data_IF_252137410513
#
_entry.id   IF_252137410513
#
_cell.length_a   1.000
_cell.length_b   1.000
_cell.length_c   1.000
_cell.angle_alpha   90.00
_cell.angle_beta   90.00
_cell.angle_gamma   90.00
#
_symmetry.space_group_name_H-M   'P 1'
#
loop_
_entity.id
_entity.type
_entity.pdbx_description
1 polymer ?
#
# COMPACT_ATOMS: atom_id res chain seq x y z
N UNK A 1 1.89 -15.21 11.71
CA UNK A 1 1.07 -14.60 10.52
C UNK A 1 -0.32 -14.76 10.74
N UNK A 2 -1.32 -13.83 10.30
CA UNK A 2 -2.21 -14.02 10.87
C UNK A 2 -3.18 -14.60 9.84
N UNK A 3 -4.12 -15.06 9.86
CA UNK A 3 -5.06 -15.75 8.41
C UNK A 3 -5.66 -14.79 7.83
N UNK A 4 -5.41 -15.73 6.54
CA UNK A 4 -5.73 -15.32 5.33
C UNK A 4 -7.66 -14.70 5.29
N UNK A 5 -8.27 -13.72 5.49
CA UNK A 5 -9.71 -13.46 5.73
C UNK A 5 -9.72 -12.33 4.49
N UNK A 6 -8.64 -13.09 3.64
CA UNK A 6 -9.48 -12.02 2.14
C UNK A 6 -11.13 -12.68 1.97
N UNK A 7 -12.23 -11.39 1.55
CA UNK A 7 -13.73 -11.66 1.27
C UNK A 7 -13.86 -11.27 -0.16
N UNK A 8 -12.92 -10.50 -0.77
CA UNK A 8 -12.84 -10.46 -2.53
C UNK A 8 -12.78 -11.14 -3.18
N UNK A 9 -13.20 -11.44 -4.27
CA UNK A 9 -12.92 -12.22 -5.35
C UNK A 9 -10.86 -12.29 -5.86
N UNK A 10 -10.60 -11.01 -5.80
CA UNK A 10 -9.35 -10.93 -5.86
C UNK A 10 -8.68 -11.64 -5.01
N UNK A 11 -8.78 -11.52 -3.32
CA UNK A 11 -8.43 -11.52 -2.40
C UNK A 11 -8.44 -13.16 -2.27
N UNK A 12 -9.67 -14.10 -2.67
CA UNK A 12 -10.02 -15.34 -2.28
C UNK A 12 -9.02 -16.17 -3.43
N UNK A 13 -8.71 -15.19 -4.85
CA UNK A 13 -8.33 -15.90 -5.80
C UNK A 13 -6.41 -16.28 -5.63
N UNK A 14 -6.06 -15.34 -4.45
CA UNK A 14 -4.73 -15.21 -4.01
C UNK A 14 -4.25 -16.19 -3.31
N UNK A 15 -5.48 -16.06 -2.02
CA UNK A 15 -5.69 -17.42 -0.95
C UNK A 15 -5.40 -18.53 -2.06
N UNK A 16 -6.72 -18.90 -2.94
CA UNK A 16 -6.54 -20.05 -3.61
C UNK A 16 -4.98 -20.66 -4.30
N UNK A 17 -4.59 -19.36 -4.66
CA UNK A 17 -3.24 -19.69 -5.13
C UNK A 17 -2.15 -20.14 -4.67
N UNK A 18 -1.41 -19.19 -3.20
CA UNK A 18 -1.00 -19.87 -2.19
C UNK A 18 -1.25 -21.60 -1.94
N UNK A 19 -2.71 -21.78 -1.42
CA UNK A 19 -2.78 -22.77 -0.90
C UNK A 19 -2.79 -24.38 -2.06
N UNK A 20 -2.70 -23.89 -3.41
CA UNK A 20 -2.50 -24.56 -4.41
C UNK A 20 -0.75 -25.05 -4.74
N UNK A 21 -0.15 -23.50 -4.67
CA UNK A 21 1.27 -23.82 -4.81
C UNK A 21 2.34 -24.50 -3.98
N UNK A 22 1.62 -24.19 -2.60
CA UNK A 22 2.20 -24.75 -1.20
C UNK A 22 2.27 -26.30 -1.57
N UNK A 23 0.80 -26.54 -2.15
CA UNK A 23 0.81 -28.29 -2.06
C UNK A 23 1.28 -28.88 -3.10
N UNK A 24 1.29 -27.97 -4.51
CA UNK A 24 2.33 -28.77 -5.21
C UNK A 24 3.73 -28.58 -5.28
N UNK A 25 4.25 -27.69 -4.98
CA UNK A 25 5.80 -27.50 -4.55
C UNK A 25 6.24 -28.72 -3.14
N UNK A 26 5.23 -28.91 -2.50
CA UNK A 26 5.74 -30.02 -1.60
C UNK A 26 5.25 -31.49 -2.18
N UNK A 27 4.69 -31.44 -2.74
CA UNK A 27 4.61 -32.78 -3.51
C UNK A 27 5.85 -33.04 -4.64
N UNK A 28 6.46 -31.82 -4.83
CA UNK A 28 7.33 -32.03 -5.88
C UNK A 28 8.87 -31.85 -5.39
N UNK A 29 9.13 -31.38 -4.23
CA UNK A 29 10.28 -30.94 -3.33
C UNK A 29 10.47 -29.79 -3.96
N UNK A 30 10.08 -28.39 -4.24
CA UNK A 30 10.53 -27.39 -4.92
C UNK A 30 10.24 -26.42 -3.40
N UNK A 31 11.16 -25.63 -3.28
CA UNK A 31 11.56 -24.58 -2.44
C UNK A 31 10.62 -23.41 -3.03
N UNK A 32 9.10 -23.04 -1.93
CA UNK A 32 8.58 -22.60 -2.33
C UNK A 32 8.99 -21.08 -1.36
N UNK A 33 8.64 -19.47 -2.44
CA UNK A 33 9.13 -18.36 -1.51
C UNK A 33 7.96 -17.84 -2.03
N UNK A 34 7.04 -16.83 -0.68
CA UNK A 34 5.28 -15.93 -1.44
C UNK A 34 6.07 -14.89 -0.54
N UNK A 35 5.78 -14.01 -1.20
CA UNK A 35 5.87 -12.12 -0.71
C UNK A 35 5.15 -11.85 -1.00
N UNK A 36 4.36 -11.27 0.02
CA UNK A 36 2.92 -10.12 0.23
C UNK A 36 3.54 -9.00 0.62
N UNK A 37 3.27 -8.31 -0.67
CA UNK A 37 4.00 -6.86 -0.75
C UNK A 37 2.53 -6.24 -0.07
N UNK A 38 3.02 -5.12 0.54
CA UNK A 38 1.86 -4.03 0.74
C UNK A 38 1.94 -2.73 -0.49
N UNK A 39 1.15 -1.75 -0.18
CA UNK A 39 1.27 -0.86 -1.16
C UNK A 39 2.28 -0.63 -2.47
N UNK A 40 2.38 -0.88 -2.86
CA UNK A 40 3.77 -0.79 -3.75
C UNK A 40 3.98 0.86 -4.09
N UNK A 41 4.98 1.77 -3.85
CA UNK A 41 5.25 2.81 -4.30
C UNK A 41 6.87 2.25 -5.36
N UNK A 42 6.53 3.21 -6.29
CA UNK A 42 7.48 3.72 -7.56
C UNK A 42 7.10 4.50 -8.60
N UNK A 43 7.85 4.88 -9.62
CA UNK A 43 7.34 5.83 -10.50
C UNK A 43 6.29 4.78 -11.46
N UNK A 44 4.99 5.82 -11.55
CA UNK A 44 4.00 5.41 -12.19
C UNK A 44 2.67 4.76 -11.81
N UNK A 45 3.15 4.36 -10.36
CA UNK A 45 2.27 3.23 -9.17
C UNK A 45 0.44 3.65 -9.91
N UNK A 46 0.44 2.90 -9.79
CA UNK A 46 -1.47 3.01 -9.63
C UNK A 46 -2.15 3.13 -8.52
N UNK A 47 -3.41 2.98 -8.52
CA UNK A 47 -4.17 3.01 -7.23
C UNK A 47 -4.18 4.19 -6.39
N UNK A 48 -4.27 4.22 -5.20
CA UNK A 48 -4.18 5.49 -4.51
C UNK A 48 -3.04 6.46 -4.19
N UNK A 49 -1.80 6.11 -4.80
CA UNK A 49 -0.42 6.69 -4.80
C UNK A 49 -0.65 7.40 -6.00
N UNK A 50 -1.02 6.97 -7.18
CA UNK A 50 -1.05 7.47 -8.72
C UNK A 50 -2.01 8.62 -8.47
N UNK A 51 -3.13 8.82 -8.08
CA UNK A 51 -4.50 9.25 -7.19
C UNK A 51 -3.77 10.25 -6.84
N UNK A 52 -3.10 10.15 -5.84
CA UNK A 52 -2.27 11.24 -4.92
C UNK A 52 -1.92 12.06 -5.38
N UNK A 53 -0.76 11.76 -6.34
CA UNK A 53 0.07 12.38 -7.35
C UNK A 53 -0.35 13.28 -8.05
N UNK A 54 -1.50 12.48 -9.08
CA UNK A 54 -2.58 13.38 -10.15
C UNK A 54 -2.92 14.44 -8.98
N UNK A 55 -3.52 14.15 -8.03
CA UNK A 55 -4.54 15.44 -7.42
C UNK A 55 -3.67 16.38 -6.54
N UNK A 56 -2.48 16.06 -6.47
CA UNK A 56 -1.47 17.32 -5.63
C UNK A 56 -0.68 17.90 -6.93
N UNK A 57 -0.69 17.38 -8.25
CA UNK A 57 -0.13 17.84 -9.40
C UNK A 57 -0.88 19.14 -10.09
N UNK A 58 -2.36 18.74 -10.00
CA UNK A 58 -3.62 19.19 -10.22
C UNK A 58 -4.00 20.54 -9.46
N UNK A 59 -3.55 20.25 -7.90
CA UNK A 59 -3.99 21.07 -6.94
C UNK A 59 -5.09 20.97 -5.70
N UNK A 60 -5.94 20.24 -6.37
CA UNK A 60 -7.33 19.61 -5.90
C UNK A 60 -6.72 18.28 -4.40
N UNK A 61 -5.84 17.94 -4.18
CA UNK A 61 -5.34 17.20 -3.30
C UNK A 61 -5.66 17.52 -2.13
N UNK A 62 -6.47 17.06 -0.94
CA UNK A 62 -6.33 17.00 0.21
C UNK A 62 -6.75 16.51 1.07
N UNK A 63 -5.93 16.66 2.01
CA UNK A 63 -5.30 15.69 3.20
C UNK A 63 -6.88 15.55 4.41
N UNK A 64 -7.38 14.04 3.91
CA UNK A 64 -8.64 14.02 5.88
C UNK A 64 -8.26 13.52 6.57
N UNK A 65 -8.55 14.44 7.60
CA UNK A 65 -8.51 14.54 9.26
C UNK A 65 -6.88 14.50 9.41
N UNK A 66 -6.39 15.12 8.88
CA UNK A 66 -4.79 15.96 9.35
C UNK A 66 -4.10 14.71 8.47
N UNK A 67 -4.51 13.78 7.33
CA UNK A 67 -3.60 12.55 7.05
C UNK A 67 -2.57 12.02 7.84
N UNK A 68 -3.53 11.41 8.70
CA UNK A 68 -2.73 10.67 9.73
C UNK A 68 -2.91 9.29 9.41
N UNK A 69 -3.71 9.01 8.58
CA UNK A 69 -3.64 7.27 7.99
C UNK A 69 -2.48 6.81 7.59
N UNK A 70 -2.65 5.59 7.74
CA UNK A 70 -0.81 5.04 8.09
C UNK A 70 -1.39 3.84 7.44
N UNK A 71 -0.68 3.41 6.10
CA UNK A 71 -0.72 2.38 5.47
C UNK A 71 0.98 1.73 5.09
N UNK A 72 0.93 0.47 5.35
CA UNK A 72 2.07 -0.05 4.51
C UNK A 72 2.61 -0.04 3.68
N UNK A 73 3.54 0.56 3.01
CA UNK A 73 3.97 0.88 1.74
C UNK A 73 5.10 -0.27 1.75
N UNK A 74 5.80 0.01 0.43
CA UNK A 74 7.08 -0.55 -0.04
C UNK A 74 7.56 -0.05 -1.48
N UNK A 75 8.48 0.31 -1.49
CA UNK A 75 9.57 0.65 -2.76
C UNK A 75 8.85 -0.58 -3.72
N UNK A 76 8.93 -0.11 -4.93
CA UNK A 76 8.48 -1.81 -6.33
C UNK A 76 10.08 -2.12 -6.44
N UNK A 77 11.36 -1.11 -5.94
CA UNK A 77 12.66 -2.04 -6.56
C UNK A 77 13.14 -2.42 -5.37
N UNK A 78 12.16 -2.94 -3.74
CA UNK A 78 12.61 -3.77 -2.89
C UNK A 78 12.63 -5.22 -3.05
N UNK A 79 10.89 -5.39 -4.10
CA UNK A 79 11.20 -6.72 -5.12
C UNK A 79 12.09 -7.10 -5.07
N UNK A 80 12.86 -6.51 -6.57
CA UNK A 80 14.34 -7.00 -6.87
C UNK A 80 15.18 -7.52 -5.66
N UNK A 81 15.55 -6.91 -4.87
CA UNK A 81 16.29 -6.80 -3.39
C UNK A 81 16.01 -8.15 -3.07
N UNK A 82 14.81 -8.39 -2.45
CA UNK A 82 14.56 -9.52 -1.86
C UNK A 82 14.57 -10.81 -2.59
N UNK A 83 13.78 -10.92 -3.70
CA UNK A 83 13.71 -12.17 -4.54
C UNK A 83 14.80 -12.69 -4.53
N UNK A 84 16.28 -12.93 -5.15
CA UNK A 84 17.51 -13.95 -4.52
C UNK A 84 17.93 -14.44 -3.21
N UNK A 85 17.02 -13.49 -1.96
CA UNK A 85 17.13 -14.19 -0.93
C UNK A 85 15.87 -15.43 -0.61
N UNK A 86 14.36 -14.85 -0.68
CA UNK A 86 14.00 -15.53 -0.75
C UNK A 86 14.21 -17.10 -1.55
N UNK A 87 14.60 -16.90 -3.08
CA UNK A 87 14.48 -18.10 -3.99
C UNK A 87 15.30 -19.09 -2.91
N UNK A 88 16.26 -18.82 -2.31
CA UNK A 88 17.00 -19.89 -1.60
C UNK A 88 16.63 -20.08 -0.17
N UNK A 89 15.74 -19.26 0.61
CA UNK A 89 15.43 -19.83 2.00
C UNK A 89 14.32 -20.66 1.33
N UNK A 90 13.22 -20.01 0.82
CA UNK A 90 12.02 -20.34 0.52
C UNK A 90 10.81 -19.62 1.92
N UNK A 91 9.47 -20.30 1.93
CA UNK A 91 9.09 -19.10 3.44
C UNK A 91 7.69 -18.37 2.62
N UNK A 92 7.11 -17.99 3.58
CA UNK A 92 6.21 -16.59 3.25
C UNK A 92 6.50 -15.39 4.00
N UNK A 93 6.77 -13.95 3.38
CA UNK A 93 6.99 -13.46 3.95
C UNK A 93 6.28 -12.07 3.75
N UNK A 94 5.55 -11.21 5.02
CA UNK A 94 4.77 -10.04 4.35
C UNK A 94 6.37 -8.36 4.25
N UNK A 95 5.92 -7.69 2.96
CA UNK A 95 7.15 -7.14 2.83
C UNK A 95 6.82 -5.80 2.94
N UNK A 96 7.14 -4.88 3.41
CA UNK A 96 7.24 -3.26 3.93
C UNK A 96 7.82 -2.20 3.97
N UNK A 97 7.88 -1.23 4.12
CA UNK A 97 8.93 -0.57 4.52
C UNK A 97 8.54 -0.36 6.32
N UNK A 98 9.82 -0.55 6.72
CA UNK A 98 10.17 -0.37 8.50
C UNK A 98 9.60 0.79 9.24
N UNK A 99 9.86 2.00 8.40
CA UNK A 99 8.71 3.65 8.76
C UNK A 99 7.94 3.40 7.90
N UNK A 100 6.60 3.44 8.46
CA UNK A 100 5.34 3.26 8.12
C UNK A 100 5.01 4.72 7.87
N UNK A 101 5.11 5.94 6.91
CA UNK A 101 4.76 6.59 7.12
C UNK A 101 3.21 6.97 6.30
N UNK A 102 2.06 8.52 7.08
CA UNK A 102 1.26 8.44 7.13
C UNK A 102 0.84 9.30 5.87
N UNK A 103 -0.22 9.11 4.94
CA UNK A 103 -0.40 9.72 3.61
C UNK A 103 -0.56 11.25 3.89
N UNK A 104 -0.60 11.86 4.98
CA UNK A 104 0.29 13.43 4.95
C UNK A 104 1.58 13.61 4.65
N UNK A 105 1.99 12.54 4.86
CA UNK A 105 3.64 13.14 5.34
C UNK A 105 3.92 12.49 3.83
N UNK A 106 3.49 11.23 2.98
CA UNK A 106 3.51 11.08 1.62
C UNK A 106 2.98 12.16 0.50
N UNK A 107 2.17 12.58 0.87
CA UNK A 107 1.44 13.93 -0.05
C UNK A 107 2.65 15.29 0.34
N UNK A 108 3.01 15.49 1.25
CA UNK A 108 3.72 16.34 1.35
C UNK A 108 5.26 16.05 0.95
N UNK A 109 5.68 15.14 1.02
CA UNK A 109 7.17 14.79 0.37
C UNK A 109 6.54 14.90 -1.64
N UNK A 110 5.52 14.40 -1.83
CA UNK A 110 4.74 14.47 -3.42
C UNK A 110 4.85 16.14 -3.54
N UNK A 111 4.01 16.83 -3.06
CA UNK A 111 4.08 18.50 -3.42
C UNK A 111 5.41 19.43 -2.78
N UNK A 112 6.47 18.69 -2.62
CA UNK A 112 7.91 19.44 -2.25
C UNK A 112 8.60 18.46 -3.50
N UNK A 113 8.33 17.84 -4.15
CA UNK A 113 8.49 17.35 -5.44
C UNK A 113 8.34 18.01 -6.71
N UNK A 114 7.04 18.53 -6.53
CA UNK A 114 6.05 19.04 -7.77
C UNK A 114 6.64 20.40 -7.74
N UNK A 115 6.92 21.01 -6.57
CA UNK A 115 7.25 22.53 -6.30
C UNK A 115 5.69 23.18 -6.15
N UNK A 116 4.69 22.42 -5.16
CA UNK A 116 3.59 22.59 -4.97
C UNK A 116 3.32 23.04 -3.34
N UNK A 117 2.60 23.85 -2.83
CA UNK A 117 2.02 24.14 -1.75
C UNK A 117 1.30 22.38 -0.77
N UNK A 118 1.53 22.56 0.51
CA UNK A 118 1.36 21.39 1.34
C UNK A 118 -0.13 21.18 1.00
N UNK A 119 -0.88 19.89 0.63
CA UNK A 119 -2.00 19.75 0.81
C UNK A 119 -3.12 20.60 1.67
N UNK A 120 -3.91 20.45 1.98
CA UNK A 120 -4.65 21.59 2.87
C UNK A 120 -5.31 20.25 3.31
N UNK A 121 -5.49 20.41 5.15
CA UNK A 121 -6.11 19.10 5.43
C UNK A 121 -7.46 19.45 6.01
N UNK A 122 -8.84 18.75 5.87
CA UNK A 122 -9.83 18.90 6.21
C UNK A 122 -10.86 17.83 7.06
N UNK A 123 -11.29 18.62 7.94
CA UNK A 123 -11.52 17.39 8.81
C UNK A 123 -12.76 16.64 8.30
N UNK A 124 -12.81 15.86 9.04
CA UNK A 124 -13.37 14.23 8.71
C UNK A 124 -14.74 14.32 8.50
N UNK A 125 -15.78 15.07 8.99
CA UNK A 125 -16.90 15.44 8.99
C UNK A 125 -17.07 16.10 7.24
N UNK A 126 -16.40 17.13 7.06
CA UNK A 126 -16.23 17.50 5.58
C UNK A 126 -16.48 16.77 4.52
N UNK A 127 -15.53 15.88 4.55
CA UNK A 127 -15.23 14.38 3.69
C UNK A 127 -16.42 13.83 3.85
N UNK A 128 -17.16 13.28 4.75
CA UNK A 128 -18.15 12.57 5.05
C UNK A 128 -19.52 13.51 4.00
N UNK A 129 -19.50 14.86 4.75
CA UNK A 129 -20.65 15.16 3.64
C UNK A 129 -20.29 15.37 2.24
N UNK A 130 -19.04 15.74 1.83
CA UNK A 130 -18.92 14.92 0.43
C UNK A 130 -19.30 13.91 -0.44
N UNK A 131 -18.54 12.63 0.85
CA UNK A 131 -18.82 11.04 0.44
C UNK A 131 -20.30 11.15 0.26
N UNK A 132 -21.45 11.59 0.73
CA UNK A 132 -22.53 11.48 0.92
C UNK A 132 -23.21 12.04 -0.41
N UNK A 133 -22.83 13.30 -0.68
CA UNK A 133 -23.23 13.45 -2.18
C UNK A 133 -22.69 12.84 -3.56
N UNK A 134 -21.42 12.24 -2.95
CA UNK A 134 -20.88 11.26 -4.16
C UNK A 134 -21.42 10.18 -3.79
N UNK A 135 -22.09 9.47 -2.92
CA UNK A 135 -22.92 7.96 -3.25
C UNK A 135 -24.43 8.42 -4.07
N UNK A 136 -24.40 9.32 -4.38
CA UNK A 136 -25.45 9.78 -5.11
C UNK A 136 -25.07 9.64 -7.05
N UNK A 137 -23.97 9.88 -6.88
CA UNK A 137 -22.73 9.45 -8.17
C UNK A 137 -22.36 8.80 -8.85
N UNK A 138 -22.28 7.91 -7.32
CA UNK A 138 -22.15 6.42 -7.69
C UNK A 138 -20.73 6.16 -7.88
N UNK A 139 -20.30 5.06 -8.52
CA UNK A 139 -18.99 4.77 -8.99
C UNK A 139 -18.10 6.13 -9.64
N UNK A 140 -18.86 7.05 -10.39
CA UNK A 140 -18.21 7.88 -10.84
C UNK A 140 -17.93 9.17 -10.17
N UNK A 141 -18.16 9.15 -9.05
CA UNK A 141 -18.09 10.08 -7.85
C UNK A 141 -16.68 9.88 -7.64
N UNK A 142 -15.49 10.80 -7.29
CA UNK A 142 -14.26 11.12 -7.13
C UNK A 142 -13.79 10.54 -5.68
N UNK A 143 -14.67 11.41 -4.38
CA UNK A 143 -15.40 10.36 -3.28
C UNK A 143 -16.58 9.79 -3.06
N UNK A 144 -17.09 8.87 -2.24
CA UNK A 144 -18.08 8.01 -1.97
C UNK A 144 -17.99 7.45 -0.55
N UNK A 145 -19.12 7.35 0.15
CA UNK A 145 -18.93 6.77 1.48
C UNK A 145 -17.80 5.51 1.79
N UNK A 146 -17.94 4.45 0.64
CA UNK A 146 -17.05 3.36 0.33
C UNK A 146 -15.21 3.72 0.17
N UNK A 147 -14.92 4.87 -0.52
CA UNK A 147 -13.83 5.19 -0.67
C UNK A 147 -13.42 5.96 0.68
N UNK A 148 -14.01 6.55 0.91
CA UNK A 148 -13.75 7.71 2.26
C UNK A 148 -13.53 6.39 3.50
N UNK A 149 -14.03 5.49 3.91
CA UNK A 149 -13.90 4.64 4.75
C UNK A 149 -12.69 3.71 4.50
N UNK A 150 -12.32 3.38 2.97
CA UNK A 150 -10.98 3.15 2.74
C UNK A 150 -9.74 4.00 2.83
N UNK A 151 -10.26 5.15 3.03
CA UNK A 151 -9.01 5.98 2.61
C UNK A 151 -8.98 6.42 4.22
N UNK A 152 -9.47 6.33 5.14
CA UNK A 152 -9.40 6.32 6.39
C UNK A 152 -9.23 5.51 7.54
N UNK A 153 -9.01 4.19 7.03
CA UNK A 153 -8.46 2.90 7.89
C UNK A 153 -7.30 2.88 7.78
N UNK A 154 -6.75 2.93 8.74
CA UNK A 154 -4.96 2.55 8.89
C UNK A 154 -5.12 0.61 8.83
N UNK A 155 -4.03 0.61 7.88
CA UNK A 155 -3.50 -0.52 7.58
C UNK A 155 -2.11 -1.21 7.16
N UNK A 156 -1.63 -1.37 8.64
CA UNK A 156 -0.12 -2.11 8.56
C UNK A 156 -0.12 -3.34 9.03
N UNK A 157 1.55 -3.99 8.45
CA UNK A 157 1.77 -4.87 8.73
C UNK A 157 3.17 -4.86 9.38
N UNK A 158 3.83 -6.03 9.93
CA UNK A 158 5.16 -5.86 10.01
C UNK A 158 5.93 -6.64 8.74
N UNK A 159 6.90 -6.47 9.06
CA UNK A 159 8.06 -6.83 8.22
C UNK A 159 9.53 -7.54 8.85
N UNK A 160 9.41 -7.38 10.47
CA UNK A 160 10.06 -7.98 11.18
C UNK A 160 10.76 -9.61 10.72
N UNK A 161 9.89 -10.45 10.45
CA UNK A 161 10.41 -12.12 9.83
C UNK A 161 11.22 -11.58 8.77
N UNK A 162 10.63 -10.87 7.53
CA UNK A 162 11.61 -10.57 6.60
C UNK A 162 12.65 -9.84 6.69
N UNK A 163 12.67 -9.06 7.53
CA UNK A 163 14.14 -8.65 7.91
C UNK A 163 15.12 -9.75 8.74
N UNK A 164 14.49 -10.69 9.68
CA UNK A 164 15.26 -10.94 10.37
C UNK A 164 15.60 -12.55 9.30
N UNK A 165 14.71 -12.59 8.97
CA UNK A 165 15.04 -14.10 8.18
C UNK A 165 16.13 -14.06 7.03
N UNK A 166 15.66 -13.34 6.07
CA UNK A 166 16.09 -12.97 4.96
C UNK A 166 17.45 -11.58 5.08
N UNK A 167 17.69 -11.41 6.27
CA UNK A 167 18.55 -9.86 6.31
C UNK A 167 18.36 -8.88 5.19
N UNK A 168 17.46 -9.12 5.05
CA UNK A 168 16.32 -7.96 3.92
C UNK A 168 16.26 -6.57 4.98
N UNK A 169 16.89 -5.73 4.10
CA UNK A 169 16.52 -4.00 4.48
C UNK A 169 16.04 -3.22 3.31
N UNK A 170 14.40 -3.00 4.31
CA UNK A 170 13.47 -1.98 3.01
C UNK A 170 14.23 -0.62 2.98
N UNK A 171 14.24 -0.47 1.33
CA UNK A 171 14.21 1.32 1.31
C UNK A 171 13.27 1.93 1.70
N UNK A 172 14.19 3.09 2.57
CA UNK A 172 12.65 4.23 3.36
C UNK A 172 11.75 5.19 2.23
N UNK A 173 10.54 4.89 1.81
CA UNK A 173 10.06 5.39 1.25
C UNK A 173 9.57 7.10 0.90
N UNK A 174 9.67 7.83 2.11
CA UNK A 174 9.92 9.08 1.93
C UNK A 174 11.12 9.62 1.58
N UNK A 175 12.32 9.05 1.70
CA UNK A 175 13.43 9.36 1.05
C UNK A 175 13.47 8.86 -0.69
N UNK A 176 13.20 7.64 -0.41
CA UNK A 176 13.41 7.15 -2.21
C UNK A 176 12.20 7.42 -3.45
N UNK A 177 11.07 7.66 -2.56
CA UNK A 177 9.84 7.50 -3.18
C UNK A 177 9.86 8.90 -4.35
N UNK A 178 10.52 8.74 -5.76
CA UNK A 178 10.32 9.73 -6.71
C UNK A 178 9.86 9.58 -7.64
N UNK A 179 8.93 10.63 -8.16
CA UNK A 179 7.44 10.87 -9.06
C UNK A 179 8.13 11.09 -10.57
#
# INVERSE_FOLDING_TARGET
>A
EHPLNGITPYAKSKILAEEYLTEWCKEHSVVLGILRPSLLAGKGAPGNLGAMVNGVKKGFYMNIAGGRVVKSILMAEDIANILPKIVVKGGVYNVCDTFQPSFGQISESVAKQLGKEKPINIPYWMAWCLAKVGDLLGNKAPINSYKLEKMTKSLTFSNEKACRELGWEPLDVLTNYKI
#
